data_IF_752405495016
#
_entry.id   IF_752405495016
#
_cell.length_a   1.000
_cell.length_b   1.000
_cell.length_c   1.000
_cell.angle_alpha   90.00
_cell.angle_beta   90.00
_cell.angle_gamma   90.00
#
_symmetry.space_group_name_H-M   'P 1'
#
loop_
_entity.id
_entity.type
_entity.pdbx_description
1 polymer ?
#
# COMPACT_ATOMS: atom_id res chain seq x y z
N UNK A 1 5.20 -12.64 -13.33
CA UNK A 1 4.50 -13.44 -11.73
C UNK A 1 3.68 -12.22 -11.46
N UNK A 2 2.08 -12.71 -11.00
CA UNK A 2 1.44 -11.39 -10.46
C UNK A 2 1.94 -11.90 -8.87
N UNK A 3 1.42 -10.87 -8.27
CA UNK A 3 1.57 -10.39 -6.68
C UNK A 3 1.33 -11.89 -6.07
N UNK A 4 -0.15 -12.58 -6.43
CA UNK A 4 -0.77 -13.30 -5.74
C UNK A 4 0.05 -14.50 -6.20
N UNK A 5 0.69 -14.73 -7.04
CA UNK A 5 1.26 -16.67 -7.51
C UNK A 5 2.68 -16.59 -6.62
N UNK A 6 2.80 -14.96 -5.97
CA UNK A 6 3.96 -16.14 -4.88
C UNK A 6 3.87 -16.23 -3.38
N UNK A 7 4.75 -17.15 -3.17
CA UNK A 7 3.96 -17.05 -1.53
C UNK A 7 4.57 -16.22 -0.71
N UNK A 8 3.68 -16.27 0.21
CA UNK A 8 3.94 -15.34 1.52
C UNK A 8 4.70 -16.11 2.03
N UNK A 9 5.74 -15.34 2.81
CA UNK A 9 6.95 -15.64 3.66
C UNK A 9 7.93 -16.08 3.01
N UNK A 10 7.94 -15.98 1.60
CA UNK A 10 9.51 -16.52 1.01
C UNK A 10 9.71 -15.69 0.00
N UNK A 11 9.01 -15.35 -1.15
CA UNK A 11 9.43 -14.16 -2.15
C UNK A 11 9.41 -13.07 -1.46
N UNK A 12 9.97 -12.45 -0.42
CA UNK A 12 9.56 -11.43 0.27
C UNK A 12 10.21 -9.77 -0.57
N UNK A 13 11.28 -9.88 -1.21
CA UNK A 13 11.43 -9.01 -2.44
C UNK A 13 10.70 -8.28 -3.16
N UNK A 14 10.56 -9.78 -3.91
CA UNK A 14 9.39 -9.50 -5.35
C UNK A 14 8.19 -9.02 -5.06
N UNK A 15 7.74 -9.67 -3.53
CA UNK A 15 6.52 -8.80 -3.81
C UNK A 15 6.62 -7.63 -2.95
N UNK A 16 7.60 -7.03 -2.16
CA UNK A 16 7.60 -5.81 -1.65
C UNK A 16 8.12 -4.86 -3.13
N UNK A 17 8.62 -5.56 -3.95
CA UNK A 17 8.93 -4.98 -5.44
C UNK A 17 7.87 -4.52 -6.08
N UNK A 18 6.75 -5.53 -6.06
CA UNK A 18 5.77 -5.24 -6.82
C UNK A 18 4.54 -4.31 -6.48
N UNK A 19 4.92 -4.64 -4.63
CA UNK A 19 3.91 -3.50 -4.12
C UNK A 19 4.38 -1.68 -3.95
N UNK A 20 5.46 -2.36 -4.19
CA UNK A 20 6.38 -0.32 -4.38
C UNK A 20 6.34 -0.29 -5.68
N UNK A 21 5.95 -1.01 -7.08
CA UNK A 21 5.64 -0.65 -8.41
C UNK A 21 4.32 0.06 -8.28
N UNK A 22 3.64 -0.99 -7.50
CA UNK A 22 2.16 -0.20 -7.46
C UNK A 22 1.68 0.92 -6.52
N UNK A 23 2.45 1.08 -5.68
CA UNK A 23 2.83 2.43 -4.88
C UNK A 23 2.94 3.48 -5.64
N UNK A 24 4.60 3.34 -6.66
CA UNK A 24 4.83 4.67 -7.18
C UNK A 24 3.86 4.98 -8.38
N UNK A 25 3.14 4.30 -9.05
CA UNK A 25 1.72 4.51 -9.96
C UNK A 25 1.13 4.42 -9.44
N UNK A 26 0.14 4.48 -8.23
CA UNK A 26 -0.58 5.22 -7.65
C UNK A 26 -0.68 6.81 -7.31
N UNK A 27 0.88 6.69 -7.20
CA UNK A 27 1.88 8.09 -6.45
C UNK A 27 1.92 8.96 -7.71
N UNK A 28 2.32 8.70 -8.98
CA UNK A 28 1.99 9.28 -10.18
C UNK A 28 1.24 9.60 -10.54
N UNK A 29 -0.04 8.54 -10.40
CA UNK A 29 -1.10 9.24 -10.86
C UNK A 29 -2.29 10.23 -10.14
N UNK A 30 -1.89 10.03 -8.76
CA UNK A 30 -2.64 10.90 -7.61
C UNK A 30 -1.92 12.04 -7.42
N UNK A 31 -0.50 12.35 -8.09
CA UNK A 31 0.29 13.71 -8.12
C UNK A 31 -0.06 14.52 -9.61
N UNK A 32 -0.28 13.77 -10.66
CA UNK A 32 -0.92 14.24 -11.92
C UNK A 32 -2.03 14.61 -11.56
N UNK A 33 -3.04 14.60 -11.22
CA UNK A 33 -4.54 14.89 -9.91
C UNK A 33 -3.91 16.03 -9.44
N UNK A 34 -3.15 15.87 -8.64
CA UNK A 34 -3.04 17.05 -7.64
C UNK A 34 -2.80 18.35 -8.24
N UNK A 35 -1.57 18.21 -9.38
CA UNK A 35 -1.13 19.34 -10.14
C UNK A 35 -2.22 20.10 -11.23
N UNK A 36 -3.06 18.85 -11.28
CA UNK A 36 -4.09 19.39 -12.59
C UNK A 36 -5.33 20.46 -11.68
N UNK A 37 -5.31 19.89 -10.59
CA UNK A 37 -6.45 20.93 -9.75
C UNK A 37 -5.98 21.60 -8.62
N UNK A 38 -4.93 21.60 -8.48
CA UNK A 38 -4.07 22.88 -7.74
C UNK A 38 -2.64 22.95 -8.29
N UNK A 39 -2.53 24.47 -9.35
CA UNK A 39 -1.79 24.45 -10.49
C UNK A 39 -0.83 25.10 -9.66
N UNK A 40 0.71 24.77 -9.70
CA UNK A 40 1.79 25.15 -9.08
C UNK A 40 2.36 26.31 -9.61
N UNK A 41 2.80 27.48 -9.08
CA UNK A 41 3.17 29.04 -9.44
C UNK A 41 4.40 28.27 -10.36
N UNK A 42 4.89 27.46 -10.36
CA UNK A 42 6.55 26.81 -10.89
C UNK A 42 6.48 25.29 -11.05
N UNK A 43 7.51 25.14 -12.47
CA UNK A 43 8.11 23.82 -12.85
C UNK A 43 8.61 23.25 -11.74
N UNK A 44 9.71 24.26 -10.94
CA UNK A 44 10.10 23.16 -9.95
C UNK A 44 9.15 22.43 -8.60
N UNK A 45 8.68 23.96 -8.70
CA UNK A 45 7.61 23.67 -7.15
C UNK A 45 6.54 22.09 -7.87
N UNK A 46 6.12 21.98 -8.96
CA UNK A 46 5.11 20.79 -10.26
C UNK A 46 6.19 19.54 -9.61
N UNK A 47 7.13 19.55 -10.07
CA UNK A 47 8.48 18.42 -9.70
C UNK A 47 8.79 18.17 -8.35
N UNK A 48 8.75 19.05 -7.39
CA UNK A 48 8.74 18.61 -6.01
C UNK A 48 7.47 18.16 -5.95
N UNK A 49 6.83 18.77 -5.59
CA UNK A 49 5.27 17.94 -5.48
C UNK A 49 5.20 16.63 -5.41
N UNK A 50 5.21 16.39 -7.10
CA UNK A 50 5.00 15.18 -7.48
C UNK A 50 5.92 14.12 -7.40
N UNK A 51 7.61 14.57 -6.65
CA UNK A 51 7.93 13.86 -6.20
C UNK A 51 7.96 13.10 -4.80
N UNK A 52 7.66 14.27 -4.13
CA UNK A 52 7.35 14.21 -2.57
C UNK A 52 5.93 13.07 -3.02
N UNK A 53 4.93 13.31 -3.35
CA UNK A 53 4.34 12.74 -3.49
C UNK A 53 4.29 10.82 -3.64
N UNK A 54 5.33 10.92 -5.00
CA UNK A 54 5.21 9.65 -5.61
C UNK A 54 6.24 8.76 -4.60
N UNK A 55 6.96 9.80 -3.69
CA UNK A 55 7.80 8.76 -2.89
C UNK A 55 7.43 8.16 -1.32
N UNK A 56 6.44 8.86 -0.93
CA UNK A 56 5.87 8.81 -0.38
C UNK A 56 5.03 7.63 -0.11
N UNK A 57 4.15 7.37 -1.96
CA UNK A 57 3.32 6.10 -1.87
C UNK A 57 4.25 5.04 -2.30
N UNK A 58 5.26 5.48 -2.66
CA UNK A 58 6.15 4.29 -2.77
C UNK A 58 6.93 3.49 -1.19
N UNK A 59 7.24 4.61 -0.49
CA UNK A 59 7.47 3.88 0.52
C UNK A 59 6.44 3.14 1.96
N UNK A 60 5.19 3.63 1.06
CA UNK A 60 3.75 2.63 1.59
C UNK A 60 4.12 1.27 0.79
N UNK A 61 4.08 1.23 -0.12
CA UNK A 61 3.99 0.08 -1.03
C UNK A 61 4.93 -0.58 -0.58
N UNK A 62 6.39 -0.14 -0.41
CA UNK A 62 7.39 -0.81 0.07
C UNK A 62 7.36 -1.62 1.75
N UNK A 63 7.20 -1.10 2.46
CA UNK A 63 6.54 -0.99 3.94
C UNK A 63 5.62 -1.95 4.02
N UNK A 64 4.72 -1.63 3.60
CA UNK A 64 3.51 -2.58 3.24
C UNK A 64 4.04 -4.05 3.07
N UNK A 65 4.78 -4.03 1.86
CA UNK A 65 5.27 -5.96 1.28
C UNK A 65 6.17 -6.26 2.43
N UNK A 66 7.21 -5.44 2.98
CA UNK A 66 8.32 -6.03 3.78
C UNK A 66 7.40 -6.56 5.24
N UNK A 67 7.10 -6.05 5.57
CA UNK A 67 6.34 -5.74 6.81
C UNK A 67 5.39 -7.38 6.94
N UNK A 68 4.41 -7.27 5.60
CA UNK A 68 3.84 -8.71 5.62
C UNK A 68 4.24 -9.69 5.22
N UNK A 69 5.74 -9.83 4.90
CA UNK A 69 6.59 -11.03 4.41
C UNK A 69 6.93 -11.35 5.90
N UNK A 70 7.58 -10.21 6.69
CA UNK A 70 8.54 -10.57 7.86
C UNK A 70 7.25 -10.74 9.07
N UNK A 71 6.11 -10.10 8.98
CA UNK A 71 5.08 -10.40 9.78
C UNK A 71 4.51 -12.59 9.53
N UNK A 72 4.78 -12.60 8.32
CA UNK A 72 4.51 -14.27 7.94
C UNK A 72 5.33 -15.17 8.48
N UNK A 73 6.89 -14.58 8.31
CA UNK A 73 7.78 -15.68 8.85
C UNK A 73 7.78 -15.01 10.22
N UNK A 74 7.92 -14.12 10.86
CA UNK A 74 7.62 -14.31 12.47
C UNK A 74 6.74 -15.53 13.07
N UNK A 75 5.81 -15.35 12.62
CA UNK A 75 4.65 -16.05 13.29
C UNK A 75 4.60 -17.56 12.41
N UNK A 76 4.99 -17.88 11.19
CA UNK A 76 5.36 -18.85 10.89
C UNK A 76 3.61 -19.83 10.10
N UNK A 77 3.14 -18.10 9.80
CA UNK A 77 1.14 -18.42 9.60
C UNK A 77 1.23 -17.62 8.48
N UNK A 78 1.61 -18.23 7.32
CA UNK A 78 1.59 -17.32 5.66
C UNK A 78 0.18 -16.77 5.20
N UNK A 79 -0.54 -17.58 5.66
CA UNK A 79 -2.09 -17.18 5.09
C UNK A 79 -2.67 -16.43 5.95
N UNK A 80 -2.40 -16.25 7.13
CA UNK A 80 -2.89 -15.16 8.45
C UNK A 80 -4.03 -13.59 7.61
N UNK A 81 -4.48 -13.19 7.70
CA UNK A 81 -5.25 -12.16 7.49
C UNK A 81 -4.27 -10.71 7.96
N UNK A 82 -4.22 -11.00 9.31
CA UNK A 82 -3.19 -10.57 10.30
C UNK A 82 -2.11 -9.64 9.70
N UNK A 83 -1.33 -10.37 9.19
CA UNK A 83 -0.05 -9.95 8.40
C UNK A 83 -0.62 -9.04 7.49
N UNK A 84 -1.50 -9.13 6.95
CA UNK A 84 -1.83 -7.80 5.86
C UNK A 84 -2.08 -6.47 6.83
N UNK A 85 -3.23 -6.84 8.10
CA UNK A 85 -3.45 -5.43 8.82
C UNK A 85 -2.34 -5.19 9.48
N UNK A 86 -1.10 -5.95 9.92
CA UNK A 86 0.07 -5.41 10.79
C UNK A 86 1.05 -4.60 9.41
N UNK A 87 1.15 -5.22 8.10
CA UNK A 87 1.46 -4.02 7.33
C UNK A 87 0.54 -2.91 6.84
N UNK A 88 -0.84 -3.11 6.52
CA UNK A 88 -1.27 -1.66 6.27
C UNK A 88 -1.57 -0.60 7.38
N UNK A 89 -1.18 -1.38 8.51
CA UNK A 89 -0.69 -0.33 9.78
C UNK A 89 0.49 0.40 9.52
N UNK A 90 1.39 -0.64 9.67
CA UNK A 90 2.94 0.30 9.33
C UNK A 90 2.60 1.05 8.40
N UNK A 91 2.47 0.78 7.51
CA UNK A 91 2.59 1.83 6.28
C UNK A 91 1.53 3.22 6.47
N UNK A 92 0.40 3.19 7.15
CA UNK A 92 -0.37 4.25 8.27
C UNK A 92 0.69 5.10 9.01
N UNK A 93 1.34 4.39 9.52
CA UNK A 93 1.77 4.72 11.00
C UNK A 93 3.11 5.59 9.95
N UNK A 94 3.91 5.35 8.93
CA UNK A 94 5.13 5.75 8.08
C UNK A 94 4.05 7.11 7.52
N UNK A 95 2.92 7.02 6.72
CA UNK A 95 2.20 8.28 6.63
C UNK A 95 2.18 9.15 7.64
N UNK A 96 1.89 8.62 9.07
CA UNK A 96 1.38 9.81 10.13
C UNK A 96 2.68 10.50 10.36
N UNK A 97 4.05 9.74 10.33
CA UNK A 97 5.33 10.70 10.33
C UNK A 97 5.74 11.32 9.46
N UNK A 98 5.32 10.75 8.38
CA UNK A 98 5.54 11.61 6.85
C UNK A 98 4.69 12.90 6.79
N UNK A 99 3.40 12.95 7.61
CA UNK A 99 2.66 14.04 7.27
C UNK A 99 2.55 15.09 8.60
N UNK A 100 3.71 14.10 9.72
CA UNK A 100 3.81 14.91 11.32
C UNK A 100 2.77 15.33 11.66
N UNK A 101 1.37 13.63 12.27
CA UNK A 101 0.48 13.70 12.57
C UNK A 101 0.37 12.80 13.22
N UNK A 102 0.10 12.42 14.38
CA UNK A 102 -0.25 11.23 15.41
C UNK A 102 -1.69 10.61 14.84
N UNK A 103 -2.37 11.55 14.96
CA UNK A 103 -3.80 10.99 14.38
C UNK A 103 -4.04 10.64 13.15
N UNK A 104 -2.85 11.33 12.21
CA UNK A 104 -3.26 10.35 10.65
C UNK A 104 -2.60 9.47 10.65
N UNK A 105 -1.45 9.25 11.82
CA UNK A 105 -1.00 8.20 11.51
C UNK A 105 -2.01 6.61 12.39
N UNK A 106 -2.72 7.03 13.10
CA UNK A 106 -3.43 6.18 14.11
C UNK A 106 -4.72 6.10 13.16
N UNK A 107 -5.12 6.53 12.50
CA UNK A 107 -6.66 6.85 11.50
C UNK A 107 -6.24 6.10 10.16
N UNK A 108 -5.22 5.98 9.69
CA UNK A 108 -4.22 5.74 8.88
C UNK A 108 -4.24 4.33 8.75
N UNK A 109 -3.69 3.45 10.01
CA UNK A 109 -3.04 2.19 10.58
C UNK A 109 -4.48 1.70 10.43
N UNK A 110 -5.74 2.08 11.26
CA UNK A 110 -6.82 1.28 11.45
C UNK A 110 -7.20 1.14 9.83
N UNK A 111 -7.29 2.41 9.14
CA UNK A 111 -8.13 2.12 7.80
C UNK A 111 -7.29 1.11 6.58
N UNK A 112 -6.02 1.69 6.76
CA UNK A 112 -5.08 1.07 5.57
C UNK A 112 -5.10 -0.85 6.07
N UNK A 113 -5.12 -0.55 7.67
CA UNK A 113 -4.79 -1.69 8.17
C UNK A 113 -5.83 -2.85 7.98
N UNK A 114 -7.16 -2.27 8.35
CA UNK A 114 -8.76 -2.93 8.30
C UNK A 114 -9.21 -3.50 6.66
N UNK A 115 -8.28 -2.64 5.53
CA UNK A 115 -8.59 -2.54 4.22
C UNK A 115 -8.10 -3.83 3.47
N UNK A 116 -6.27 -3.43 4.11
CA UNK A 116 -5.57 -4.71 3.58
C UNK A 116 -5.73 -6.05 4.22
N UNK A 117 -6.55 -6.28 5.46
CA UNK A 117 -7.01 -7.59 5.76
C UNK A 117 -8.29 -8.07 5.09
N UNK A 118 -9.07 -7.31 5.02
CA UNK A 118 -10.40 -7.60 4.01
C UNK A 118 -10.18 -7.46 2.46
N UNK A 119 -8.76 -6.85 1.80
CA UNK A 119 -8.14 -8.12 0.76
C UNK A 119 -7.79 -9.21 0.70
N UNK A 120 -7.14 -10.04 2.11
CA UNK A 120 -6.44 -10.99 1.81
C UNK A 120 -7.85 -11.91 2.24
N UNK A 121 -8.75 -11.67 3.31
CA UNK A 121 -9.96 -12.39 2.92
C UNK A 121 -10.79 -12.20 2.09
N UNK A 122 -10.98 -11.08 1.23
CA UNK A 122 -11.37 -11.17 0.19
C UNK A 122 -11.03 -12.23 -1.12
N UNK A 123 -9.72 -12.40 -0.74
CA UNK A 123 -9.05 -13.31 -2.00
C UNK A 123 -8.99 -14.68 -1.66
N UNK A 124 -9.07 -14.99 -0.26
CA UNK A 124 -9.73 -16.67 0.28
C UNK A 124 -10.78 -16.87 0.02
N UNK A 125 -11.51 -16.05 0.25
CA UNK A 125 -13.10 -16.33 0.30
C UNK A 125 -13.45 -16.24 -1.45
N UNK A 126 -12.51 -15.78 -2.15
CA UNK A 126 -12.80 -15.81 -3.61
C UNK A 126 -13.97 -14.76 -4.20
N UNK A 127 -13.80 -13.42 -3.55
CA UNK A 127 -14.92 -12.63 -3.85
C UNK A 127 -14.59 -11.90 -4.59
N UNK A 128 -15.33 -11.27 -5.80
CA UNK A 128 -15.47 -10.62 -7.02
C UNK A 128 -15.94 -9.33 -6.87
N UNK A 129 -14.96 -8.77 -6.78
CA UNK A 129 -15.65 -6.44 -6.60
C UNK A 129 -16.15 -6.25 -7.95
N UNK A 130 -15.47 -7.21 -9.27
CA UNK A 130 -16.37 -7.09 -10.48
C UNK A 130 -16.38 -7.81 -11.11
N UNK A 131 -17.33 -8.51 -11.39
CA UNK A 131 -17.58 -9.77 -12.46
C UNK A 131 -18.62 -9.85 -13.06
N UNK A 132 -18.60 -11.07 -14.39
CA UNK A 132 -19.44 -10.24 -15.62
C UNK A 132 -21.24 -10.58 -14.65
N UNK A 133 -22.07 -9.77 -15.32
CA UNK A 133 -23.40 -9.54 -14.66
C UNK A 133 -23.77 -11.03 -14.65
N UNK A 134 -24.69 -11.97 -13.32
CA UNK A 134 -25.08 -12.85 -13.49
C UNK A 134 -26.26 -12.89 -13.80
N UNK A 135 -26.99 -13.24 -14.75
CA UNK A 135 -28.19 -13.50 -14.91
C UNK A 135 -29.25 -14.32 -13.96
#
# INVERSE_FOLDING_TARGET
>A
MGYWDLQEGKDCIEKTWITTKLGTALGLVGSAYHIVAFQPDSAIQAVQRATNGTVTMAALGAIFGMTTCLAAQARDAPDDPVNYFLGGCASGVFLGARTHSAMTGTTACIGLGTLAMFTKVGKMEGWRLAGPPRM
#
